data_IF_064441905723
#
_entry.id   IF_064441905723
#
_cell.length_a   1.000
_cell.length_b   1.000
_cell.length_c   1.000
_cell.angle_alpha   90.00
_cell.angle_beta   90.00
_cell.angle_gamma   90.00
#
_symmetry.space_group_name_H-M   'P 1'
#
loop_
_entity.id
_entity.type
_entity.pdbx_description
1 polymer ?
#
# COMPACT_ATOMS: atom_id res chain seq x y z
N UNK A 1 12.80 13.59 -3.45
CA UNK A 1 13.24 12.76 -2.47
C UNK A 1 13.01 11.35 -2.28
N UNK A 2 13.40 10.21 -2.83
CA UNK A 2 12.77 8.80 -2.44
C UNK A 2 12.65 8.64 -1.38
N UNK A 3 11.50 8.35 -0.96
CA UNK A 3 10.95 7.57 0.49
C UNK A 3 10.89 6.35 0.46
N UNK A 4 10.91 5.61 1.16
CA UNK A 4 10.32 3.81 0.99
C UNK A 4 9.81 3.68 2.25
N UNK A 5 9.27 2.79 2.52
CA UNK A 5 9.02 2.11 4.09
C UNK A 5 9.75 0.70 3.89
N UNK A 6 10.19 0.31 5.01
CA UNK A 6 11.13 -0.66 5.15
C UNK A 6 11.10 -1.71 6.14
N UNK A 7 10.76 -3.11 5.86
CA UNK A 7 10.64 -4.54 6.57
C UNK A 7 10.99 -3.55 8.01
N UNK A 8 10.24 -3.78 9.38
CA UNK A 8 10.90 -4.18 10.30
C UNK A 8 11.51 -5.65 10.61
N UNK A 9 12.92 -5.77 10.60
CA UNK A 9 13.74 -6.65 10.52
C UNK A 9 14.44 -6.95 11.97
N UNK A 10 15.12 -7.75 12.63
CA UNK A 10 15.65 -7.89 13.74
C UNK A 10 17.14 -6.64 13.59
N UNK A 11 17.12 -7.06 12.45
CA UNK A 11 18.72 -6.16 11.35
C UNK A 11 18.85 -4.52 11.90
N UNK A 12 17.32 -3.38 12.04
CA UNK A 12 16.89 -1.99 12.12
C UNK A 12 18.03 -1.33 12.79
N UNK A 13 18.97 -2.30 13.79
CA UNK A 13 20.26 -2.02 14.13
C UNK A 13 21.57 -1.59 13.13
N UNK A 14 21.41 -2.19 12.12
CA UNK A 14 22.64 -2.08 10.90
C UNK A 14 22.06 -1.82 9.60
N UNK A 15 21.45 -0.83 9.65
CA UNK A 15 21.19 -0.02 8.57
C UNK A 15 21.89 1.49 8.85
N UNK A 16 22.44 1.80 7.70
CA UNK A 16 23.09 2.51 7.84
C UNK A 16 22.54 4.37 8.13
N UNK A 17 22.73 4.95 9.13
CA UNK A 17 22.28 6.16 9.30
C UNK A 17 21.71 7.10 8.26
N UNK A 18 22.43 6.96 6.66
CA UNK A 18 22.33 7.63 5.63
C UNK A 18 21.12 6.84 4.78
N UNK A 19 20.89 5.97 5.32
CA UNK A 19 19.42 4.93 4.21
C UNK A 19 18.16 5.27 5.34
N UNK A 20 18.89 5.50 6.85
CA UNK A 20 17.55 5.56 8.40
C UNK A 20 17.13 6.88 7.47
N UNK A 21 17.65 8.28 7.10
CA UNK A 21 17.29 9.52 6.93
C UNK A 21 15.66 9.23 5.64
N UNK A 22 15.83 8.08 4.88
CA UNK A 22 14.84 8.00 3.80
C UNK A 22 13.86 7.30 4.20
N UNK A 23 13.78 6.85 5.67
CA UNK A 23 12.89 5.42 5.82
C UNK A 23 11.80 6.81 6.06
N UNK A 24 10.66 6.70 5.63
CA UNK A 24 9.50 7.24 6.52
C UNK A 24 8.94 6.71 7.75
N UNK A 25 8.73 5.01 7.12
CA UNK A 25 8.22 4.61 8.40
C UNK A 25 8.37 2.73 7.96
N UNK A 26 8.37 2.19 9.15
CA UNK A 26 7.97 0.80 9.46
C UNK A 26 7.39 0.11 9.34
N UNK A 27 7.50 -0.90 8.52
CA UNK A 27 6.08 -1.60 7.64
C UNK A 27 6.64 -3.25 8.01
N UNK A 28 5.63 -3.76 8.94
CA UNK A 28 5.46 -5.13 9.44
C UNK A 28 4.82 -5.82 8.47
N UNK A 29 4.25 -5.14 7.06
CA UNK A 29 4.63 -6.44 6.58
C UNK A 29 2.88 -6.35 6.05
N UNK A 30 2.47 -7.29 4.45
CA UNK A 30 1.80 -7.64 4.17
C UNK A 30 0.97 -8.73 4.93
N UNK A 31 -0.52 -8.94 4.50
CA UNK A 31 -1.58 -10.10 4.79
C UNK A 31 -1.36 -10.69 7.09
N UNK A 32 -1.10 -9.49 7.08
CA UNK A 32 -1.11 -9.81 8.63
C UNK A 32 -2.02 -10.71 9.34
N UNK A 33 -2.19 -11.58 10.47
CA UNK A 33 -2.73 -12.12 10.73
C UNK A 33 -2.64 -12.11 12.62
N UNK A 34 -3.93 -12.34 13.07
CA UNK A 34 -4.26 -12.28 14.44
C UNK A 34 -2.93 -12.81 15.44
N UNK A 35 -2.55 -13.92 14.84
CA UNK A 35 -1.36 -14.73 15.94
C UNK A 35 -0.24 -14.17 15.31
N UNK A 36 0.20 -12.55 15.09
CA UNK A 36 0.93 -12.09 14.67
C UNK A 36 1.31 -10.93 15.42
N UNK A 37 -0.47 -10.67 16.19
CA UNK A 37 -0.46 -9.19 17.08
C UNK A 37 0.77 -9.09 18.30
N UNK A 38 0.66 -10.18 18.67
CA UNK A 38 2.00 -10.17 19.78
C UNK A 38 3.56 -9.68 19.59
N UNK A 39 3.95 -9.90 18.46
CA UNK A 39 5.31 -10.26 17.94
C UNK A 39 4.81 -8.29 17.23
N UNK A 40 3.78 -8.32 16.81
CA UNK A 40 3.73 -6.03 16.62
C UNK A 40 3.87 -5.21 17.67
N UNK A 41 3.20 -5.71 18.44
CA UNK A 41 3.24 -5.46 20.25
C UNK A 41 4.64 -5.20 20.46
N UNK A 42 4.84 -6.49 20.56
CA UNK A 42 6.68 -6.02 20.95
C UNK A 42 7.69 -5.49 20.25
N UNK A 43 7.27 -5.41 18.94
CA UNK A 43 8.20 -4.45 17.77
C UNK A 43 8.24 -3.16 18.30
N UNK A 44 6.70 -2.69 18.37
CA UNK A 44 6.24 -1.19 18.85
C UNK A 44 6.65 -0.61 19.80
N UNK A 45 6.51 -1.37 20.77
CA UNK A 45 7.21 -1.85 21.88
C UNK A 45 8.55 -1.00 22.20
N UNK A 46 8.88 -2.04 21.47
CA UNK A 46 10.71 -1.71 21.27
C UNK A 46 11.26 -0.44 20.55
N UNK A 47 10.96 0.00 19.14
CA UNK A 47 11.06 1.07 18.70
C UNK A 47 10.54 2.00 19.18
N UNK A 48 9.73 2.18 19.67
CA UNK A 48 8.94 3.62 20.99
C UNK A 48 10.75 3.78 21.99
N UNK A 49 10.55 2.68 22.39
CA UNK A 49 11.98 2.98 23.35
C UNK A 49 13.27 2.77 22.96
N UNK A 50 13.26 2.74 21.62
CA UNK A 50 14.89 3.05 20.63
C UNK A 50 15.07 4.45 20.92
N UNK A 51 16.32 4.96 20.08
CA UNK A 51 16.85 6.09 20.03
C UNK A 51 16.06 7.08 19.14
N UNK A 52 15.87 8.04 19.24
CA UNK A 52 14.95 8.85 18.30
C UNK A 52 15.38 8.83 16.84
N UNK A 53 16.43 8.29 16.78
CA UNK A 53 17.04 8.41 14.72
C UNK A 53 16.23 7.04 14.49
N UNK A 54 15.98 6.01 15.36
CA UNK A 54 14.80 4.38 14.94
C UNK A 54 13.28 4.98 14.92
N UNK A 55 12.79 5.92 15.96
CA UNK A 55 11.48 6.60 16.11
C UNK A 55 10.69 7.22 14.75
N UNK A 56 9.82 6.06 13.96
CA UNK A 56 9.77 6.47 12.59
C UNK A 56 8.33 5.80 13.14
N UNK A 57 7.11 6.23 12.09
CA UNK A 57 5.70 5.67 12.37
C UNK A 57 5.67 3.66 12.21
N UNK A 58 5.02 3.40 12.74
CA UNK A 58 4.91 1.88 12.49
C UNK A 58 3.16 1.74 11.06
N UNK A 59 3.62 0.67 10.03
CA UNK A 59 2.25 0.85 8.90
C UNK A 59 2.40 -0.64 9.67
N UNK A 60 1.03 -1.09 9.38
CA UNK A 60 0.52 -2.66 9.28
C UNK A 60 -0.43 -2.92 7.83
N UNK A 61 -0.09 -3.99 7.86
CA UNK A 61 -1.63 -4.14 6.50
C UNK A 61 -2.23 -5.58 6.90
N UNK A 62 -3.14 -5.18 7.46
CA UNK A 62 -4.17 -6.49 8.17
C UNK A 62 -4.61 -7.36 7.47
N UNK A 63 -4.99 -8.51 7.31
CA UNK A 63 -6.29 -9.22 6.48
C UNK A 63 -7.68 -8.99 7.34
N UNK A 64 -7.24 -8.96 8.78
CA UNK A 64 -8.55 -8.98 9.68
C UNK A 64 -8.49 -8.04 10.77
N UNK A 65 -9.81 -7.86 11.44
CA UNK A 65 -9.05 -7.36 12.92
C UNK A 65 -8.60 -5.98 13.13
N UNK A 66 -9.06 -5.01 11.76
CA UNK A 66 -7.80 -3.98 11.88
C UNK A 66 -8.62 -3.20 12.66
N UNK A 67 -9.19 -3.07 13.66
CA UNK A 67 -9.84 -2.30 14.78
C UNK A 67 -9.00 -2.31 16.20
N UNK A 68 -8.49 -3.80 15.77
CA UNK A 68 -7.00 -3.79 17.09
C UNK A 68 -5.90 -3.70 16.63
N UNK A 69 -5.26 -3.81 15.13
CA UNK A 69 -4.21 -3.50 14.69
C UNK A 69 -3.41 -2.13 15.00
N UNK A 70 -4.76 -1.31 14.34
CA UNK A 70 -5.33 -0.09 14.61
C UNK A 70 -4.56 0.48 15.50
N UNK A 71 -4.96 -0.25 17.22
CA UNK A 71 -4.50 0.34 18.42
C UNK A 71 -2.89 -0.01 18.63
N UNK A 72 -2.37 -0.91 17.50
CA UNK A 72 -0.53 -1.50 18.13
C UNK A 72 0.45 -0.42 16.80
N UNK A 73 -0.14 0.25 15.98
CA UNK A 73 0.26 0.80 14.86
C UNK A 73 -0.02 2.34 14.55
N UNK A 74 1.13 2.77 14.39
CA UNK A 74 0.70 4.59 14.12
C UNK A 74 -0.47 4.95 12.54
N UNK A 75 -0.43 4.04 11.66
CA UNK A 75 -0.74 3.61 9.84
C UNK A 75 -1.50 2.31 10.44
N UNK A 76 -2.50 2.11 9.57
CA UNK A 76 -3.13 1.23 9.47
C UNK A 76 -3.17 1.17 7.54
N UNK A 77 -2.37 -0.01 7.21
CA UNK A 77 -2.81 0.00 5.27
C UNK A 77 -4.18 -0.51 4.94
N UNK A 78 -4.77 -0.24 4.03
CA UNK A 78 -5.57 -1.32 3.65
C UNK A 78 -5.65 -1.28 2.06
N UNK A 79 -6.51 -2.52 2.05
CA UNK A 79 -6.26 -3.25 0.32
C UNK A 79 -7.43 -2.78 -0.09
N UNK A 80 -7.71 -2.11 -1.14
CA UNK A 80 -8.32 -1.90 -2.31
C UNK A 80 -8.12 -2.52 -3.56
N UNK A 81 -7.86 -3.78 -3.64
CA UNK A 81 -7.17 -4.77 -4.58
C UNK A 81 -8.79 -5.20 -5.40
N UNK A 82 -9.74 -4.81 -6.19
CA UNK A 82 -11.03 -4.82 -6.55
C UNK A 82 -10.21 -5.07 -8.08
N UNK A 83 -9.76 -4.77 -8.75
CA UNK A 83 -9.68 -4.98 -9.89
C UNK A 83 -8.88 -6.07 -10.45
N UNK A 84 -9.75 -6.63 -12.04
CA UNK A 84 -9.23 -8.23 -12.01
C UNK A 84 -10.26 -9.14 -10.95
N UNK A 85 -11.34 -8.89 -10.31
CA UNK A 85 -11.66 -9.76 -9.12
C UNK A 85 -13.69 -9.58 -10.11
N UNK A 86 -14.47 -10.38 -9.62
CA UNK A 86 -15.55 -10.46 -9.98
C UNK A 86 -16.59 -9.04 -8.95
N UNK A 87 -15.58 -8.30 -7.87
CA UNK A 87 -16.51 -7.76 -7.35
C UNK A 87 -16.60 -6.50 -8.22
N UNK A 88 -18.22 -6.08 -8.19
CA UNK A 88 -18.55 -4.54 -8.39
C UNK A 88 -17.73 -3.86 -7.73
N UNK A 89 -17.28 -2.49 -8.43
CA UNK A 89 -16.67 -1.11 -7.92
C UNK A 89 -17.16 -0.58 -6.98
N UNK A 90 -18.62 -0.49 -6.74
CA UNK A 90 -19.39 -0.24 -5.98
C UNK A 90 -19.14 -0.78 -4.63
N UNK A 91 -19.76 -2.02 -4.83
CA UNK A 91 -19.08 -2.88 -3.97
C UNK A 91 -17.77 -3.26 -2.87
N UNK A 92 -16.29 -2.62 -4.20
CA UNK A 92 -15.66 -2.41 -3.05
C UNK A 92 -15.12 -1.43 -2.35
N UNK A 93 -16.05 -0.35 -3.08
CA UNK A 93 -15.95 0.61 -2.20
C UNK A 93 -16.67 0.87 -1.18
N UNK A 94 -17.62 0.24 -0.48
CA UNK A 94 -18.42 -0.22 0.44
C UNK A 94 -17.97 -1.11 1.38
N UNK A 95 -16.94 -1.88 0.54
CA UNK A 95 -16.31 -2.48 1.71
C UNK A 95 -15.29 -1.88 2.02
N UNK A 96 -13.87 -0.64 1.53
CA UNK A 96 -12.82 0.22 1.63
C UNK A 96 -13.71 0.87 2.96
N UNK A 97 -14.99 1.61 2.37
CA UNK A 97 -15.32 2.18 3.57
C UNK A 97 -15.82 1.64 4.99
N UNK A 98 -16.39 0.47 4.70
CA UNK A 98 -16.71 -0.58 6.24
C UNK A 98 -15.49 -0.61 7.11
N UNK A 99 -13.83 -1.27 6.16
CA UNK A 99 -12.96 -1.29 6.60
C UNK A 99 -12.43 0.33 7.22
N UNK A 100 -13.21 0.98 6.71
CA UNK A 100 -12.28 2.43 7.07
C UNK A 100 -12.44 2.36 8.74
N UNK A 101 -14.30 2.49 8.56
CA UNK A 101 -15.03 2.62 10.01
C UNK A 101 -14.65 2.03 10.76
N UNK A 102 -13.94 0.38 10.78
CA UNK A 102 -13.93 -0.53 11.89
C UNK A 102 -12.10 0.06 12.59
N UNK A 103 -11.27 0.96 11.72
CA UNK A 103 -10.21 1.34 12.35
C UNK A 103 -10.85 2.37 13.79
N UNK A 104 -9.60 2.57 14.73
CA UNK A 104 -9.58 3.15 15.66
C UNK A 104 -9.46 4.73 15.22
N UNK A 105 -10.57 5.53 15.78
CA UNK A 105 -11.00 6.88 15.32
C UNK A 105 -9.93 7.66 15.48
N UNK A 106 -9.62 8.87 14.26
CA UNK A 106 -8.30 9.17 14.19
C UNK A 106 -7.13 8.77 13.64
N UNK A 107 -6.95 7.47 13.72
CA UNK A 107 -6.23 6.56 13.26
C UNK A 107 -5.65 7.21 11.94
N UNK A 108 -4.37 7.30 11.32
CA UNK A 108 -4.54 7.81 9.56
C UNK A 108 -4.40 6.29 9.31
N UNK A 109 -4.89 6.20 7.63
CA UNK A 109 -4.67 5.11 6.73
C UNK A 109 -4.12 5.34 5.66
N UNK A 110 -3.42 4.42 5.23
CA UNK A 110 -2.94 4.24 3.61
C UNK A 110 -4.22 3.30 2.75
N UNK A 111 -4.21 3.35 1.85
CA UNK A 111 -4.40 3.02 1.01
C UNK A 111 -3.52 1.77 -0.16
N UNK A 112 -3.84 0.86 -0.32
CA UNK A 112 -3.65 0.20 -1.65
C UNK A 112 -3.61 0.41 -2.59
N UNK A 113 -2.60 1.07 -3.64
CA UNK A 113 -3.24 1.07 -5.20
C UNK A 113 -3.03 0.00 -5.91
N UNK A 114 -4.10 -0.94 -6.65
CA UNK A 114 -3.51 -1.77 -7.37
C UNK A 114 -2.99 -1.02 -8.70
N UNK A 115 -1.36 -1.50 -9.86
CA UNK A 115 -0.90 -1.18 -10.45
C UNK A 115 -0.43 -2.36 -11.55
N UNK A 116 -1.06 -4.09 -11.40
CA UNK A 116 -1.06 -5.01 -11.96
C UNK A 116 -2.05 -5.83 -11.62
N UNK A 117 -2.61 -6.93 -12.54
CA UNK A 117 -2.94 -7.74 -12.00
C UNK A 117 -2.53 -8.35 -10.84
N UNK A 118 -3.08 -9.37 -9.87
CA UNK A 118 -2.46 -10.31 -9.16
C UNK A 118 -1.76 -11.18 -9.81
N UNK A 119 -0.73 -11.28 -9.60
CA UNK A 119 -0.25 -12.61 -9.89
C UNK A 119 -0.56 -14.08 -10.76
N UNK A 120 -1.30 -14.45 -9.68
CA UNK A 120 -2.45 -15.76 -9.67
C UNK A 120 -3.31 -15.54 -11.34
N UNK A 121 -3.99 -14.30 -11.19
CA UNK A 121 -4.91 -14.15 -12.57
C UNK A 121 -4.15 -14.07 -14.00
N UNK A 122 -2.34 -13.04 -14.00
CA UNK A 122 -1.55 -12.97 -14.70
C UNK A 122 -1.10 -14.19 -15.46
N UNK A 123 -0.83 -15.13 -14.56
CA UNK A 123 -0.55 -16.51 -14.73
C UNK A 123 -1.94 -17.23 -15.84
N UNK A 124 -2.93 -17.12 -15.02
CA UNK A 124 -4.18 -17.47 -16.11
C UNK A 124 -4.33 -17.13 -17.33
N UNK A 125 -4.26 -15.72 -17.43
CA UNK A 125 -4.52 -14.59 -18.50
C UNK A 125 -3.29 -15.58 -19.87
N UNK A 126 -2.10 -15.52 -19.27
CA UNK A 126 -1.33 -15.92 -20.30
C UNK A 126 -1.31 -18.10 -20.66
N UNK A 127 -1.97 -18.66 -19.61
CA UNK A 127 -2.26 -19.52 -19.58
C UNK A 127 -3.62 -19.70 -20.98
N UNK A 128 -4.54 -18.66 -21.00
CA UNK A 128 -5.52 -18.95 -21.84
C UNK A 128 -4.88 -17.62 -23.38
N UNK A 129 -4.40 -17.26 -23.47
CA UNK A 129 -3.89 -15.93 -24.22
C UNK A 129 -3.91 -16.92 -25.38
N UNK A 130 -3.91 -17.25 -26.46
CA UNK A 130 -3.52 -18.09 -27.57
C UNK A 130 -2.51 -16.95 -28.36
N UNK A 131 -1.61 -16.58 -28.32
CA UNK A 131 -1.28 -15.48 -29.30
C UNK A 131 -1.18 -14.09 -29.36
N UNK A 132 -1.63 -13.52 -27.93
CA UNK A 132 -1.88 -12.51 -27.58
C UNK A 132 -1.27 -12.21 -25.93
N UNK A 133 -0.34 -11.32 -25.94
CA UNK A 133 0.66 -10.89 -24.77
C UNK A 133 -0.20 -10.19 -24.03
N UNK A 134 -0.98 -10.66 -22.89
CA UNK A 134 -1.88 -10.28 -21.68
C UNK A 134 -0.97 -8.57 -21.31
N UNK A 135 -1.88 -7.77 -21.18
CA UNK A 135 -1.12 -6.26 -21.02
C UNK A 135 -1.16 -6.55 -18.87
N UNK A 136 -0.04 -6.40 -18.45
CA UNK A 136 0.38 -6.82 -17.06
C UNK A 136 0.05 -5.25 -16.57
N UNK A 137 -0.26 -4.53 -17.29
CA UNK A 137 -0.56 -3.19 -16.05
C UNK A 137 -2.37 -2.74 -15.99
N UNK A 138 -2.55 -2.29 -15.53
CA UNK A 138 -3.79 -1.89 -15.28
C UNK A 138 -3.61 -0.21 -15.47
N UNK A 139 -4.31 0.16 -16.42
CA UNK A 139 -5.24 1.53 -17.09
C UNK A 139 -4.70 3.02 -15.81
N UNK A 140 -4.34 4.19 -17.09
CA UNK A 140 -4.34 4.83 -15.99
C UNK A 140 -5.86 4.88 -15.16
N UNK A 141 -7.05 5.31 -15.91
CA UNK A 141 -8.34 5.62 -15.62
C UNK A 141 -8.48 4.71 -14.22
N UNK A 142 -8.25 4.17 -14.23
CA UNK A 142 -8.79 2.76 -13.16
C UNK A 142 -7.70 3.18 -11.82
N UNK A 143 -6.36 3.68 -11.89
CA UNK A 143 -5.51 3.99 -11.23
C UNK A 143 -5.81 5.25 -10.26
N UNK A 144 -6.34 6.39 -11.46
CA UNK A 144 -6.48 7.29 -11.36
C UNK A 144 -8.02 7.02 -10.10
N UNK A 145 -9.31 6.67 -10.48
CA UNK A 145 -10.37 6.28 -9.72
C UNK A 145 -9.88 5.55 -8.27
N UNK A 146 -9.23 4.46 -8.52
CA UNK A 146 -8.66 4.81 -7.05
C UNK A 146 -8.27 5.17 -6.06
N UNK A 147 -7.18 6.47 -6.67
CA UNK A 147 -6.56 7.41 -5.99
C UNK A 147 -7.96 7.93 -5.49
N UNK A 148 -8.05 9.07 -6.36
CA UNK A 148 -9.16 9.90 -5.91
C UNK A 148 -10.47 9.46 -5.21
N UNK A 149 -11.02 8.13 -5.11
CA UNK A 149 -11.69 7.38 -4.27
C UNK A 149 -11.36 7.35 -2.75
N UNK A 150 -9.87 7.05 -2.62
CA UNK A 150 -9.11 7.23 -1.35
C UNK A 150 -9.00 8.12 -0.82
N UNK A 151 -8.72 9.00 -1.69
CA UNK A 151 -8.89 10.55 -0.87
C UNK A 151 -10.13 11.48 -0.42
N UNK A 152 -10.79 10.68 -1.77
CA UNK A 152 -12.08 10.72 -0.87
C UNK A 152 -12.44 10.85 0.59
N UNK A 153 -12.11 9.49 0.76
CA UNK A 153 -12.56 8.44 2.32
C UNK A 153 -11.70 9.20 3.10
N UNK A 154 -10.37 10.16 2.84
CA UNK A 154 -9.88 10.69 3.60
C UNK A 154 -8.30 9.83 3.75
N UNK A 155 -8.03 8.93 3.45
CA UNK A 155 -6.81 8.30 3.10
C UNK A 155 -5.75 9.44 3.68
N UNK A 156 -4.52 9.25 3.81
CA UNK A 156 -3.48 10.30 4.33
C UNK A 156 -2.07 9.76 3.15
N UNK A 157 -2.25 8.67 2.80
CA UNK A 157 -1.56 8.02 1.90
C UNK A 157 -1.89 7.16 1.47
N UNK A 158 -1.05 6.78 0.03
CA UNK A 158 -0.85 6.02 -1.08
C UNK A 158 -0.26 5.01 -1.37
N UNK A 159 0.14 4.04 -1.29
CA UNK A 159 0.66 2.65 -1.47
C UNK A 159 0.57 2.00 -3.16
N UNK A 160 1.47 2.39 -3.81
CA UNK A 160 1.31 2.05 -5.27
C UNK A 160 1.71 0.23 -5.21
N UNK A 161 0.97 -0.78 -4.95
CA UNK A 161 1.19 -1.77 -4.93
C UNK A 161 1.83 -2.58 -6.48
N UNK A 162 2.73 -2.93 -6.68
CA UNK A 162 3.18 -3.44 -8.03
C UNK A 162 4.45 -4.84 -7.65
N UNK A 163 4.08 -5.87 -8.33
CA UNK A 163 5.00 -6.95 -8.33
C UNK A 163 6.45 -7.51 -9.17
N UNK A 164 6.28 -6.41 -9.95
CA UNK A 164 7.72 -5.89 -10.68
C UNK A 164 8.33 -4.44 -10.44
N UNK A 165 9.32 -4.61 -10.52
CA UNK A 165 10.22 -3.34 -10.38
C UNK A 165 10.11 -2.29 -11.42
N UNK A 166 9.85 -0.33 -11.20
CA UNK A 166 9.78 -0.30 -11.56
C UNK A 166 10.84 0.67 -12.61
N UNK A 167 11.78 0.30 -12.64
CA UNK A 167 13.18 0.16 -13.51
C UNK A 167 13.14 -0.78 -14.58
N UNK A 168 12.13 -1.82 -14.82
CA UNK A 168 12.05 -2.70 -16.16
C UNK A 168 12.27 -2.29 -17.34
N UNK A 169 12.38 -2.54 -18.50
CA UNK A 169 12.47 -1.64 -19.77
C UNK A 169 11.74 -1.82 -20.47
N UNK A 170 10.55 -2.91 -19.69
CA UNK A 170 9.27 -3.79 -20.62
C UNK A 170 7.99 -2.57 -21.11
N UNK A 171 7.11 -2.75 -21.68
CA UNK A 171 6.25 -1.66 -22.18
C UNK A 171 4.89 -1.37 -21.03
N UNK A 172 5.35 -2.84 -20.43
CA UNK A 172 3.93 -2.57 -19.06
C UNK A 172 4.37 -2.02 -17.93
N UNK A 173 5.74 -1.70 -17.83
CA UNK A 173 6.32 -0.95 -17.00
C UNK A 173 6.37 0.52 -17.26
N UNK A 174 6.79 0.88 -18.93
CA UNK A 174 6.85 2.38 -18.64
C UNK A 174 5.44 2.73 -18.83
N UNK A 175 3.70 1.86 -19.18
CA UNK A 175 2.85 2.66 -19.21
C UNK A 175 2.10 2.74 -17.93
N UNK A 176 2.74 1.79 -16.62
CA UNK A 176 2.46 2.01 -15.43
C UNK A 176 3.19 3.05 -14.83
N UNK A 177 4.70 3.44 -14.97
CA UNK A 177 5.15 4.25 -14.53
C UNK A 177 4.31 5.83 -14.98
N UNK A 178 4.21 5.64 -16.13
CA UNK A 178 3.34 7.37 -17.17
C UNK A 178 1.84 7.21 -16.15
N UNK A 179 1.25 6.09 -16.00
CA UNK A 179 0.14 6.07 -15.17
C UNK A 179 0.38 6.71 -13.69
N UNK A 180 1.10 6.39 -13.19
CA UNK A 180 1.40 6.76 -11.79
C UNK A 180 2.24 8.27 -12.07
N UNK A 181 2.89 8.78 -12.98
CA UNK A 181 2.76 9.98 -13.14
C UNK A 181 2.09 10.85 -13.37
N UNK A 182 1.17 10.65 -14.26
CA UNK A 182 -0.28 11.78 -14.32
C UNK A 182 -0.79 11.60 -13.11
N UNK A 183 -1.36 10.56 -12.13
CA UNK A 183 -1.76 10.94 -11.19
C UNK A 183 -1.00 11.34 -9.95
N UNK A 184 0.16 11.22 -9.91
CA UNK A 184 0.74 12.17 -8.74
C UNK A 184 1.00 13.75 -9.54
N UNK A 185 1.11 14.06 -10.63
CA UNK A 185 0.91 15.28 -11.21
C UNK A 185 -0.69 16.23 -10.82
N UNK A 186 -1.74 14.87 -11.05
CA UNK A 186 -3.36 15.29 -10.35
C UNK A 186 -3.37 15.91 -8.89
N UNK A 187 -2.57 14.94 -8.16
CA UNK A 187 -2.78 15.09 -7.02
C UNK A 187 -1.70 16.57 -6.29
N UNK A 188 -0.77 16.61 -6.73
CA UNK A 188 -0.19 18.30 -6.62
C UNK A 188 -0.72 19.01 -6.96
N UNK A 189 -1.85 19.09 -8.10
CA UNK A 189 -2.39 20.32 -8.75
C UNK A 189 -3.74 20.06 -7.53
N UNK A 190 -4.23 19.18 -6.96
CA UNK A 190 -5.38 18.78 -6.07
C UNK A 190 -4.80 19.25 -4.47
N UNK A 191 -3.45 19.24 -4.07
CA UNK A 191 -2.85 19.40 -2.89
C UNK A 191 -3.37 20.43 -1.87
N UNK A 192 -3.75 21.27 -2.72
CA UNK A 192 -4.40 22.51 -1.57
C UNK A 192 -5.70 22.77 -1.28
N UNK A 193 -6.23 21.45 -1.72
CA UNK A 193 -7.93 21.31 -1.48
C UNK A 193 -7.99 19.92 -0.92
N UNK A 194 -7.15 19.08 -0.52
CA UNK A 194 -7.46 17.84 0.23
C UNK A 194 -5.98 18.08 1.25
#
# INVERSE_FOLDING_TARGET
GIWFTTPYSQSANTISANILKSVICWDYGDDIRHNELNDIMAHSHEIRRSGEHLQRPTVVNAIEQHHIFSRHSDICRLDWSHHCSTMSRSYATEQLTHLFSRLKRGSPFWVNIQTQPPKEIFSQWQTMAIGIEPTASISYSVIREQVLRSVALGARGLYFQSSTRLDHADLNTRDRQHAMFLVNRELQLLEPWI
#
